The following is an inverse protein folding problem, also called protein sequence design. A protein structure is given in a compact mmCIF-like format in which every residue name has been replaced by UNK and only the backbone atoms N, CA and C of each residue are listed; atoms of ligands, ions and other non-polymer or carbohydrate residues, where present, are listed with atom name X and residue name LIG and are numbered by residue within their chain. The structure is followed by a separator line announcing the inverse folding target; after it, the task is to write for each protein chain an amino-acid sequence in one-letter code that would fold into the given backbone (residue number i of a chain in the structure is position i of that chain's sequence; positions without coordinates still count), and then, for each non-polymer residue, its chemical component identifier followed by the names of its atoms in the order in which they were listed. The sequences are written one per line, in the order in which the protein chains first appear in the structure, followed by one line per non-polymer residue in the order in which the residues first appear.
data_IF_398701619009
#
_entry.id   IF_398701619009
#
_cell.length_a   1.000
_cell.length_b   1.000
_cell.length_c   1.000
_cell.angle_alpha   90.00
_cell.angle_beta   90.00
_cell.angle_gamma   90.00
#
_symmetry.space_group_name_H-M   'P 1'
#
loop_
_entity.id
_entity.type
_entity.pdbx_description
1 polymer ?
#
# COMPACT_ATOMS: atom_id res chain seq x y z
N UNK A 1 3.28 7.82 -17.54
CA UNK A 1 2.90 7.35 -16.08
C UNK A 1 2.62 6.20 -15.28
N UNK A 2 3.92 6.06 -14.10
CA UNK A 2 3.40 4.97 -13.32
C UNK A 2 2.04 5.08 -12.25
N UNK A 3 1.63 4.47 -11.53
CA UNK A 3 0.48 4.61 -10.66
C UNK A 3 0.93 3.20 -9.76
N UNK A 4 0.90 3.87 -8.63
CA UNK A 4 0.75 3.20 -7.15
C UNK A 4 -0.50 2.28 -7.50
N UNK A 5 -0.31 0.89 -7.87
CA UNK A 5 -1.63 0.12 -7.59
C UNK A 5 -2.04 -0.81 -6.07
N UNK A 6 -0.42 -0.97 -5.88
CA UNK A 6 -0.75 -2.31 -3.90
C UNK A 6 -0.14 -1.56 -3.21
N UNK A 7 -0.42 -1.20 -2.10
CA UNK A 7 0.12 -0.76 -0.92
C UNK A 7 -0.07 -2.26 0.14
N UNK A 8 1.33 -2.33 1.28
CA UNK A 8 0.83 -3.75 1.98
C UNK A 8 1.30 -3.38 2.93
N UNK A 9 0.77 -2.98 3.86
CA UNK A 9 0.93 -3.01 5.50
C UNK A 9 1.30 -4.41 6.35
N UNK A 10 2.11 -4.83 6.91
CA UNK A 10 2.47 -5.97 7.93
C UNK A 10 2.79 -5.41 8.71
N UNK A 11 1.94 -6.21 10.13
CA UNK A 11 3.05 -5.86 11.65
C UNK A 11 2.89 -7.55 12.24
N UNK A 12 4.09 -7.36 12.51
CA UNK A 12 4.88 -8.32 12.96
C UNK A 12 4.14 -8.89 14.63
N UNK A 13 4.15 -9.96 15.08
CA UNK A 13 4.46 -10.15 16.49
C UNK A 13 5.20 -9.22 17.44
N UNK A 14 6.31 -9.25 17.09
CA UNK A 14 7.73 -8.09 17.84
C UNK A 14 8.56 -7.78 17.03
N UNK A 15 10.00 -7.75 18.11
CA UNK A 15 11.19 -7.24 17.04
C UNK A 15 12.19 -8.16 17.39
N UNK A 16 11.73 -9.24 18.13
CA UNK A 16 12.92 -10.23 18.94
C UNK A 16 13.80 -10.88 17.65
N UNK A 17 13.29 -11.13 16.80
CA UNK A 17 14.17 -11.82 15.26
C UNK A 17 13.73 -11.21 14.49
N UNK A 18 14.09 -11.63 13.03
CA UNK A 18 13.83 -11.35 11.83
C UNK A 18 12.99 -12.13 11.47
N UNK A 19 11.63 -11.58 10.93
CA UNK A 19 10.29 -11.84 10.14
C UNK A 19 10.45 -12.06 8.63
N UNK A 20 9.77 -13.08 8.00
CA UNK A 20 9.68 -13.04 6.59
C UNK A 20 8.08 -12.51 6.38
N UNK A 21 7.65 -12.08 5.45
CA UNK A 21 6.36 -11.57 4.90
C UNK A 21 5.33 -12.70 5.77
N UNK A 22 5.55 -14.07 5.45
CA UNK A 22 4.38 -14.90 6.11
C UNK A 22 4.77 -14.51 7.56
N UNK A 23 5.29 -14.54 8.42
CA UNK A 23 5.49 -14.34 9.43
C UNK A 23 4.55 -13.07 10.44
N UNK A 24 4.29 -12.41 9.34
CA UNK A 24 3.60 -11.14 9.92
C UNK A 24 2.17 -12.12 10.49
N UNK A 25 1.73 -11.20 11.53
CA UNK A 25 0.32 -11.32 12.78
C UNK A 25 -1.05 -10.86 11.37
N UNK A 26 -0.78 -9.36 11.29
CA UNK A 26 -1.81 -9.02 10.59
C UNK A 26 -1.24 -8.10 9.08
N UNK A 27 -2.10 -8.31 8.29
CA UNK A 27 -1.61 -8.12 6.70
C UNK A 27 -2.65 -7.16 6.55
N UNK A 28 -2.55 -5.89 5.87
CA UNK A 28 -3.32 -5.54 5.23
C UNK A 28 -3.16 -5.01 3.59
N UNK A 29 -4.02 -5.02 2.61
CA UNK A 29 -3.66 -4.54 1.41
C UNK A 29 -4.98 -3.68 1.13
N UNK A 30 -4.11 -3.05 0.59
CA UNK A 30 -4.79 -1.66 -0.37
C UNK A 30 -4.89 -1.73 -2.33
N UNK A 31 -5.35 -2.17 -2.82
CA UNK A 31 -5.24 -2.49 -4.09
C UNK A 31 -6.20 -1.43 -4.73
N UNK A 32 -5.54 -0.73 -5.53
CA UNK A 32 -6.40 0.52 -6.41
C UNK A 32 -6.61 0.16 -7.78
N UNK A 33 -6.83 0.90 -7.90
CA UNK A 33 -7.13 0.93 -9.71
C UNK A 33 -7.30 2.53 -10.36
N UNK A 34 -6.59 3.06 -11.64
CA UNK A 34 -7.28 4.45 -12.01
C UNK A 34 -8.25 4.72 -12.23
N UNK A 35 -9.53 3.96 -11.81
CA UNK A 35 -10.69 4.57 -12.29
C UNK A 35 -11.41 4.37 -11.20
N UNK A 36 -10.77 4.55 -9.96
CA UNK A 36 -11.05 5.26 -8.58
C UNK A 36 -11.39 3.67 -7.69
N UNK A 37 -11.46 2.91 -8.24
CA UNK A 37 -11.89 1.76 -7.60
C UNK A 37 -11.08 1.25 -6.64
N UNK A 38 -10.98 0.56 -5.49
CA UNK A 38 -10.30 -0.25 -4.22
C UNK A 38 -10.70 -1.39 -3.92
N UNK A 39 -10.39 -2.31 -3.87
CA UNK A 39 -10.33 -3.51 -2.83
C UNK A 39 -9.83 -3.35 -1.74
N UNK A 40 -10.04 -3.39 -0.63
CA UNK A 40 -9.31 -3.69 0.23
C UNK A 40 -9.48 -4.70 1.56
N UNK A 41 -8.21 -5.28 1.85
CA UNK A 41 -7.67 -6.71 2.66
C UNK A 41 -7.63 -6.94 3.68
N UNK A 42 -7.70 -7.39 4.74
CA UNK A 42 -7.04 -7.12 6.14
C UNK A 42 -7.19 -8.59 6.68
N UNK A 43 -6.18 -9.42 6.49
CA UNK A 43 -6.06 -10.44 7.35
C UNK A 43 -5.48 -10.65 8.75
N UNK A 44 -5.99 -10.80 9.87
CA UNK A 44 -5.76 -10.97 11.09
C UNK A 44 -5.49 -12.07 12.05
N UNK A 45 -4.10 -12.74 11.94
CA UNK A 45 -3.92 -14.27 12.06
C UNK A 45 -3.73 -14.02 13.72
N UNK A 46 -3.75 -13.24 14.72
CA UNK A 46 -4.29 -13.49 15.96
C UNK A 46 -5.33 -13.71 16.67
N UNK A 47 -6.72 -13.19 16.05
CA UNK A 47 -8.02 -13.41 16.13
C UNK A 47 -8.99 -14.36 15.35
N UNK A 48 -8.08 -14.60 13.98
CA UNK A 48 -8.36 -15.26 12.65
C UNK A 48 -9.59 -15.12 12.42
N UNK A 49 -9.70 -13.75 11.66
CA UNK A 49 -10.46 -13.05 10.98
C UNK A 49 -9.58 -12.60 9.95
N UNK A 50 -10.89 -12.62 8.86
CA UNK A 50 -10.50 -12.19 7.60
C UNK A 50 -11.50 -11.26 7.49
N UNK A 51 -10.98 -9.50 6.78
CA UNK A 51 -12.31 -8.76 6.31
C UNK A 51 -11.96 -8.08 5.19
N UNK A 52 -12.92 -7.60 4.48
CA UNK A 52 -12.52 -7.43 2.68
C UNK A 52 -13.43 -6.58 2.65
N UNK A 53 -13.52 -5.72 1.14
CA UNK A 53 -14.41 -4.43 1.41
C UNK A 53 -14.15 -3.76 -0.16
N UNK A 54 -14.96 -3.84 -1.08
CA UNK A 54 -14.51 -2.92 -2.35
C UNK A 54 -15.27 -1.07 -1.98
N UNK A 55 -14.73 -0.99 -2.54
CA UNK A 55 -14.85 0.78 -2.64
C UNK A 55 -14.90 1.14 -3.94
N UNK A 56 -15.71 2.55 -4.21
CA UNK A 56 -15.70 3.26 -5.33
C UNK A 56 -15.40 4.90 -5.41
N UNK A 57 -15.00 5.56 -6.28
CA UNK A 57 -14.71 7.17 -5.99
C UNK A 57 -14.11 7.39 -5.02
N UNK A 58 -13.17 6.42 -5.28
CA UNK A 58 -11.97 7.04 -3.77
C UNK A 58 -10.82 8.51 -5.09
N UNK A 59 -10.50 9.14 -4.08
CA UNK A 59 -9.52 10.09 -5.33
C UNK A 59 -7.81 9.85 -5.09
N UNK A 60 -7.52 9.15 -5.88
CA UNK A 60 -6.39 8.43 -7.10
C UNK A 60 -5.47 9.22 -7.55
N UNK A 61 -5.50 10.73 -7.31
CA UNK A 61 -4.70 11.92 -7.62
C UNK A 61 -3.04 11.74 -7.25
N UNK A 62 -3.11 11.55 -6.09
CA UNK A 62 -1.91 11.41 -5.18
C UNK A 62 -0.72 9.86 -5.65
N UNK A 63 -2.01 8.90 -6.14
CA UNK A 63 -1.20 7.47 -6.84
C UNK A 63 -0.27 7.70 -8.23
N UNK A 64 -0.08 8.63 -9.04
CA UNK A 64 0.57 9.04 -9.96
C UNK A 64 1.83 9.65 -9.99
N UNK A 65 2.74 8.80 -10.39
CA UNK A 65 4.14 9.50 -10.44
C UNK A 65 4.67 9.69 -12.32
N UNK A 66 5.17 10.24 -12.11
CA UNK A 66 6.41 10.16 -13.58
C UNK A 66 7.26 8.99 -12.87
N UNK A 67 7.31 8.57 -14.87
CA UNK A 67 8.37 7.15 -14.76
C UNK A 67 9.95 8.18 -14.70
N UNK A 68 10.25 7.86 -13.69
CA UNK A 68 11.85 8.29 -13.19
C UNK A 68 12.61 8.26 -14.10
N UNK A 69 13.87 9.33 -14.31
CA UNK A 69 14.94 8.64 -15.06
C UNK A 69 16.06 7.87 -14.24
N UNK A 70 16.90 6.86 -14.81
CA UNK A 70 17.80 6.67 -13.71
C UNK A 70 18.30 7.35 -13.13
N UNK A 71 18.38 6.77 -11.81
CA UNK A 71 19.20 7.89 -10.75
C UNK A 71 18.13 8.68 -10.10
N UNK A 72 16.77 9.24 -10.30
CA UNK A 72 16.00 10.11 -10.08
C UNK A 72 14.40 9.11 -9.23
N UNK A 73 15.25 8.72 -7.81
CA UNK A 73 14.37 7.73 -7.46
C UNK A 73 13.27 8.22 -6.73
N UNK A 74 13.79 9.44 -5.76
CA UNK A 74 12.99 10.29 -4.73
C UNK A 74 11.44 10.13 -4.88
N UNK A 75 11.09 10.58 -6.26
CA UNK A 75 9.58 10.65 -6.61
C UNK A 75 9.08 9.05 -6.07
N UNK A 76 9.20 8.01 -5.74
CA UNK A 76 8.89 6.56 -6.01
C UNK A 76 9.10 6.25 -4.30
N UNK A 77 10.23 6.62 -3.49
CA UNK A 77 10.83 6.05 -2.84
C UNK A 77 9.86 6.91 -1.47
N UNK A 78 8.96 8.20 -1.63
CA UNK A 78 8.27 8.82 -0.64
C UNK A 78 7.54 7.80 0.11
N UNK A 79 7.21 7.67 1.47
CA UNK A 79 6.13 6.85 2.20
C UNK A 79 4.87 7.88 2.31
N UNK A 80 5.12 9.35 3.21
CA UNK A 80 4.43 10.31 3.00
C UNK A 80 3.88 10.41 1.44
N UNK A 81 2.52 10.34 1.33
CA UNK A 81 2.00 10.49 0.03
C UNK A 81 0.23 11.24 0.60
N UNK A 82 0.13 12.21 1.66
CA UNK A 82 -0.95 13.20 1.85
C UNK A 82 -1.05 14.18 0.54
N UNK A 83 -0.08 14.91 -0.02
CA UNK A 83 0.28 15.34 -1.34
C UNK A 83 1.00 14.82 -2.34
N UNK A 84 0.37 15.61 -3.34
CA UNK A 84 1.26 14.91 -5.10
C UNK A 84 2.45 15.76 -5.26
N UNK A 85 3.24 15.06 -5.96
CA UNK A 85 4.70 15.56 -6.59
C UNK A 85 4.74 16.65 -6.60
N UNK A 86 5.51 17.79 -6.00
CA UNK A 86 5.69 19.26 -6.31
C UNK A 86 4.69 20.22 -5.69
N UNK A 87 3.81 19.56 -4.59
CA UNK A 87 3.47 21.03 -4.24
C UNK A 87 4.66 21.62 -3.05
#
# INVERSE_FOLDING_TARGET
MMFLEEIYDFRYPDESTYYTRSGSVLTTNYRYRPDGSMHWYRSDKVVNVIEEADYRDIDVSTHWEPVPEFGEWASITRFDRTQPVGA
#
